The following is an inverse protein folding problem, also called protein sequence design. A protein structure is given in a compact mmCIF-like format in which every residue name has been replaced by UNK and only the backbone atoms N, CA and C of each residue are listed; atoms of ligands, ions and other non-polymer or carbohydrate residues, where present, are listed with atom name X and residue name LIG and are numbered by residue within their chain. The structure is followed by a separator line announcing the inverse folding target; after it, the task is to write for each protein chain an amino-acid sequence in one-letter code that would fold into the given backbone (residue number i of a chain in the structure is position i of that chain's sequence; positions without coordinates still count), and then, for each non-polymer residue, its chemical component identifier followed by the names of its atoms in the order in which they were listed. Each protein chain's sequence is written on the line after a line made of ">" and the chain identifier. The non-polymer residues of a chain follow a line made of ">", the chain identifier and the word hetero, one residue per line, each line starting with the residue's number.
data_IF_134898284175
#
_entry.id   IF_134898284175
#
_cell.length_a   1.000
_cell.length_b   1.000
_cell.length_c   1.000
_cell.angle_alpha   90.00
_cell.angle_beta   90.00
_cell.angle_gamma   90.00
#
_symmetry.space_group_name_H-M   'P 1'
#
loop_
_entity.id
_entity.type
_entity.pdbx_description
1 polymer ?
#
# COMPACT_ATOMS: atom_id res chain seq x y z
N UNK A 1 5.69 -7.17 -17.73
CA UNK A 1 4.86 -7.02 -16.31
C UNK A 1 5.49 -8.00 -15.45
N UNK A 2 5.65 -9.36 -15.99
CA UNK A 2 6.34 -10.62 -15.22
C UNK A 2 7.77 -10.05 -14.28
N UNK A 3 9.00 -9.84 -15.67
CA UNK A 3 9.96 -9.12 -15.28
C UNK A 3 10.16 -7.91 -14.49
N UNK A 4 8.94 -7.21 -14.66
CA UNK A 4 9.08 -6.09 -13.81
C UNK A 4 8.62 -6.62 -12.37
N UNK A 5 7.67 -7.32 -12.12
CA UNK A 5 6.96 -7.83 -11.07
C UNK A 5 8.49 -8.42 -10.03
N UNK A 6 9.03 -9.20 -10.75
CA UNK A 6 10.23 -9.90 -10.21
C UNK A 6 11.48 -8.81 -9.79
N UNK A 7 12.01 -8.26 -10.43
CA UNK A 7 12.91 -7.29 -10.63
C UNK A 7 11.98 -6.21 -8.89
N UNK A 8 11.18 -5.86 -8.89
CA UNK A 8 10.27 -5.07 -7.73
C UNK A 8 10.73 -6.15 -6.36
N UNK A 9 10.75 -7.45 -6.14
CA UNK A 9 10.79 -8.39 -5.22
C UNK A 9 12.34 -8.49 -4.95
N UNK A 10 12.94 -9.15 -6.48
CA UNK A 10 14.06 -8.60 -6.15
C UNK A 10 15.25 -7.40 -5.23
N UNK A 11 14.45 -6.23 -5.40
CA UNK A 11 15.19 -4.92 -5.04
C UNK A 11 14.64 -4.70 -3.17
N UNK A 12 13.97 -5.65 -2.99
CA UNK A 12 13.68 -6.23 -1.53
C UNK A 12 14.97 -6.58 -0.30
N UNK A 13 15.73 -7.59 -1.36
CA UNK A 13 16.95 -8.31 -0.84
C UNK A 13 18.00 -7.40 -1.28
N UNK A 14 17.79 -6.46 -2.12
CA UNK A 14 19.42 -5.73 -2.16
C UNK A 14 18.76 -3.95 -1.38
N UNK A 15 17.34 -4.08 -0.65
CA UNK A 15 17.33 -2.76 0.15
C UNK A 15 17.58 -3.05 1.54
N UNK A 16 17.74 -4.77 1.84
CA UNK A 16 18.10 -5.28 3.18
C UNK A 16 19.73 -4.72 3.08
N UNK A 17 20.35 -5.45 1.85
CA UNK A 17 21.93 -5.31 1.71
C UNK A 17 22.29 -3.67 1.87
N UNK A 18 22.14 -2.78 1.56
CA UNK A 18 21.93 -1.21 1.47
C UNK A 18 21.78 -0.74 2.73
N UNK A 19 20.51 -0.89 3.82
CA UNK A 19 20.45 -0.59 4.58
C UNK A 19 21.37 -1.03 5.66
N UNK A 20 21.74 -2.38 5.75
CA UNK A 20 22.80 -2.99 6.99
C UNK A 20 23.92 -2.11 6.27
N UNK A 21 24.49 -1.88 5.28
CA UNK A 21 25.71 -1.87 4.62
C UNK A 21 25.77 0.19 5.13
N UNK A 22 24.70 1.00 4.83
CA UNK A 22 25.20 2.15 5.05
C UNK A 22 24.47 2.57 6.84
N UNK A 23 24.48 1.80 7.30
CA UNK A 23 23.45 2.10 8.42
C UNK A 23 22.12 2.86 8.71
N UNK A 24 21.37 2.89 8.09
CA UNK A 24 20.25 3.34 7.08
C UNK A 24 18.77 2.73 8.65
N UNK A 25 19.13 1.77 9.56
CA UNK A 25 18.33 1.81 11.15
C UNK A 25 17.85 2.94 11.34
N UNK A 26 18.22 3.58 12.05
CA UNK A 26 18.08 4.98 13.13
C UNK A 26 16.83 6.01 12.19
N UNK A 27 17.24 5.72 11.08
CA UNK A 27 16.22 6.81 10.04
C UNK A 27 15.06 5.81 9.64
N UNK A 28 14.91 4.78 9.76
CA UNK A 28 13.62 3.84 10.07
C UNK A 28 13.14 3.11 10.90
N UNK A 29 13.90 3.06 11.73
CA UNK A 29 13.17 2.49 13.27
C UNK A 29 12.45 3.51 13.81
N UNK A 30 12.58 4.68 14.19
CA UNK A 30 11.86 5.55 14.75
C UNK A 30 11.08 6.18 13.96
N UNK A 31 10.58 6.46 12.64
CA UNK A 31 9.56 6.36 11.98
C UNK A 31 8.38 5.45 11.96
N UNK A 32 9.40 3.80 11.83
CA UNK A 32 8.69 2.82 12.11
C UNK A 32 8.15 2.33 12.87
N UNK A 33 8.39 2.65 14.32
CA UNK A 33 7.74 2.72 15.51
C UNK A 33 6.27 3.50 15.96
N UNK A 34 6.95 4.91 15.55
CA UNK A 34 5.19 5.26 15.37
C UNK A 34 4.30 5.20 14.50
N UNK A 35 4.82 4.70 13.05
CA UNK A 35 3.64 3.59 12.45
C UNK A 35 2.95 2.92 13.05
N UNK A 36 4.30 1.98 13.60
CA UNK A 36 3.60 0.66 14.06
C UNK A 36 2.54 0.86 15.53
N UNK A 37 3.03 1.82 15.65
CA UNK A 37 1.82 2.17 17.04
C UNK A 37 0.48 3.06 16.55
N UNK A 38 0.79 4.10 15.51
CA UNK A 38 -0.50 4.70 14.95
C UNK A 38 -1.19 3.56 14.21
N UNK A 39 -0.84 2.45 13.57
CA UNK A 39 -1.39 1.24 13.17
C UNK A 39 -1.90 0.32 13.92
N UNK A 40 -1.52 -0.23 15.30
CA UNK A 40 -2.20 -0.76 16.01
C UNK A 40 -3.51 -0.61 16.76
N UNK A 41 -3.27 0.51 16.83
CA UNK A 41 -4.05 1.94 17.28
C UNK A 41 -5.54 1.93 16.41
N UNK A 42 -5.13 2.51 15.61
CA UNK A 42 -6.30 2.65 14.07
C UNK A 42 -7.03 0.95 14.05
N UNK A 43 -6.26 0.24 14.03
CA UNK A 43 -6.99 -1.52 13.66
C UNK A 43 -7.77 -2.00 14.81
N UNK A 44 -7.27 -1.26 16.03
CA UNK A 44 -8.60 -1.66 17.12
C UNK A 44 -9.99 -0.38 16.79
N UNK A 45 -9.81 0.47 16.38
CA UNK A 45 -11.01 0.99 16.46
C UNK A 45 -11.54 0.52 14.87
N UNK A 46 -10.68 0.31 13.86
CA UNK A 46 -11.63 -0.12 12.77
C UNK A 46 -12.10 -1.33 12.79
N UNK A 47 -11.33 -1.97 13.18
CA UNK A 47 -11.86 -3.97 13.80
C UNK A 47 -13.66 -3.65 14.35
N UNK A 48 -13.82 -2.26 15.78
CA UNK A 48 -15.01 -1.79 16.10
C UNK A 48 -15.72 -1.27 15.07
N UNK A 49 -15.56 -0.70 14.39
CA UNK A 49 -16.40 0.27 13.51
C UNK A 49 -16.53 -1.00 12.00
N UNK A 50 -16.01 -1.91 11.63
CA UNK A 50 -16.07 -2.58 11.36
C UNK A 50 -17.53 -3.86 11.54
N UNK A 51 -17.26 -4.21 12.44
CA UNK A 51 -18.45 -5.34 13.61
C UNK A 51 -19.29 -4.69 13.39
N UNK A 52 -19.61 -3.16 13.81
CA UNK A 52 -21.07 -2.45 14.23
C UNK A 52 -21.67 -2.08 12.65
N UNK A 53 -20.75 -1.85 11.26
CA UNK A 53 -21.25 -2.00 10.14
C UNK A 53 -22.14 -3.35 9.94
N UNK A 54 -21.37 -4.33 9.88
CA UNK A 54 -21.54 -5.86 9.55
C UNK A 54 -23.14 -6.19 10.84
N UNK A 55 -23.08 -5.49 11.87
CA UNK A 55 -24.53 -6.21 12.85
C UNK A 55 -25.39 -5.35 12.41
N UNK A 56 -24.67 -4.00 11.75
CA UNK A 56 -26.16 -2.96 11.61
C UNK A 56 -26.78 -3.58 9.92
N UNK A 57 -25.95 -3.94 9.37
CA UNK A 57 -26.17 -4.83 7.75
C UNK A 57 -26.85 -5.74 7.90
N UNK A 58 -26.47 -6.96 9.12
CA UNK A 58 -27.10 -8.35 9.21
C UNK A 58 -28.58 -7.89 10.23
N UNK A 59 -28.74 -6.94 11.40
CA UNK A 59 -29.48 -7.15 12.28
C UNK A 59 -31.12 -5.99 11.91
N UNK A 60 -30.56 -4.61 11.00
CA UNK A 60 -31.30 -3.60 11.13
C UNK A 60 -32.13 -3.80 9.36
N UNK A 61 -31.25 -3.87 8.77
CA UNK A 61 -31.91 -4.96 7.38
C UNK A 61 -32.52 -6.13 7.11
N UNK A 62 -33.34 -6.22 8.68
CA UNK A 62 -33.86 -7.85 8.39
C UNK A 62 -33.19 -8.68 7.99
N UNK A 63 -32.04 -8.92 7.33
CA UNK A 63 -31.30 -10.12 6.70
C UNK A 63 -31.09 -11.12 7.64
N UNK A 64 -31.06 -11.34 8.82
CA UNK A 64 -30.96 -12.21 9.94
C UNK A 64 -32.21 -13.04 10.19
N UNK A 65 -33.29 -11.66 10.13
CA UNK A 65 -34.58 -12.75 9.71
C UNK A 65 -34.68 -13.29 8.49
N UNK A 66 -35.08 -12.52 7.45
CA UNK A 66 -35.07 -13.05 6.77
C UNK A 66 -34.19 -14.34 5.83
N UNK A 67 -32.94 -14.89 6.36
CA UNK A 67 -32.17 -15.94 6.34
C UNK A 67 -32.75 -16.98 7.53
N UNK A 68 -32.97 -16.66 8.86
CA UNK A 68 -34.15 -17.58 9.44
C UNK A 68 -35.18 -18.28 8.98
N UNK A 69 -35.89 -17.28 8.10
CA UNK A 69 -36.92 -17.97 7.43
C UNK A 69 -37.05 -18.96 5.99
N UNK A 70 -35.72 -18.70 6.01
CA UNK A 70 -35.25 -20.00 4.85
C UNK A 70 -35.32 -21.54 5.09
N UNK A 71 -34.35 -21.74 6.24
CA UNK A 71 -34.47 -23.41 6.81
C UNK A 71 -33.26 -23.91 5.98
N UNK A 72 -32.66 -23.28 5.58
CA UNK A 72 -31.46 -24.27 4.53
C UNK A 72 -30.26 -23.89 4.24
N UNK A 73 -29.81 -25.12 5.40
CA UNK A 73 -27.87 -24.57 5.63
C UNK A 73 -27.18 -24.55 4.99
N UNK A 74 -26.92 -24.51 3.65
CA UNK A 74 -26.60 -24.18 2.94
C UNK A 74 -26.77 -22.62 2.27
N UNK A 75 -27.58 -22.15 1.98
CA UNK A 75 -28.06 -20.21 1.96
C UNK A 75 -27.27 -19.79 3.48
N UNK A 76 -27.15 -20.23 4.90
CA UNK A 76 -26.84 -20.02 5.84
C UNK A 76 -25.46 -19.80 5.66
N UNK A 77 -24.80 -20.74 5.12
CA UNK A 77 -23.29 -20.85 5.10
C UNK A 77 -22.84 -19.69 4.26
N UNK A 78 -23.41 -19.75 3.17
CA UNK A 78 -23.10 -18.57 2.27
C UNK A 78 -23.08 -17.46 2.52
N UNK A 79 -23.92 -16.85 3.32
CA UNK A 79 -23.57 -15.67 4.06
C UNK A 79 -23.56 -15.53 5.20
N UNK A 80 -22.54 -16.40 6.07
CA UNK A 80 -21.68 -16.13 6.94
C UNK A 80 -20.39 -16.10 6.44
N UNK A 81 -19.95 -16.72 5.01
CA UNK A 81 -19.24 -16.50 4.55
C UNK A 81 -19.24 -15.04 3.58
N UNK A 82 -19.98 -14.96 2.97
CA UNK A 82 -20.75 -13.31 2.84
C UNK A 82 -20.27 -12.42 3.34
N UNK A 83 -20.84 -12.30 4.83
CA UNK A 83 -20.14 -11.79 6.29
C UNK A 83 -18.72 -11.50 6.35
N UNK A 84 -17.84 -12.69 5.95
CA UNK A 84 -16.60 -12.57 6.40
C UNK A 84 -15.64 -11.87 5.39
N UNK A 85 -16.52 -12.08 3.87
CA UNK A 85 -15.93 -11.44 2.83
C UNK A 85 -16.01 -9.70 3.27
N UNK A 86 -17.34 -9.27 3.35
CA UNK A 86 -17.15 -7.95 3.46
C UNK A 86 -16.72 -7.41 4.92
N UNK A 87 -16.98 -8.19 6.15
CA UNK A 87 -15.72 -7.64 6.79
C UNK A 87 -14.30 -7.46 6.43
N UNK A 88 -13.88 -8.41 5.83
CA UNK A 88 -12.25 -8.68 5.04
C UNK A 88 -12.12 -7.07 4.09
N UNK A 89 -13.54 -6.98 3.81
CA UNK A 89 -12.66 -5.29 2.41
C UNK A 89 -13.17 -4.30 3.21
N UNK A 90 -14.14 -4.57 4.67
CA UNK A 90 -14.11 -3.08 5.26
C UNK A 90 -12.62 -3.24 5.90
N UNK A 91 -12.42 -3.98 6.41
CA UNK A 91 -11.11 -3.94 7.06
C UNK A 91 -9.67 -3.68 6.21
N UNK A 92 -9.47 -3.93 5.40
CA UNK A 92 -8.96 -3.29 3.65
C UNK A 92 -8.56 -2.07 3.60
N UNK A 93 -10.75 -1.30 2.76
CA UNK A 93 -10.75 -0.32 3.30
C UNK A 93 -10.47 0.53 3.95
N UNK A 94 -10.22 0.61 5.54
CA UNK A 94 -10.06 1.14 6.92
C UNK A 94 -8.40 1.17 6.67
N UNK A 95 -7.39 0.22 6.54
CA UNK A 95 -6.42 -0.19 6.49
C UNK A 95 -5.86 0.52 5.29
N UNK A 96 -6.45 0.99 3.84
CA UNK A 96 -6.27 1.86 2.96
C UNK A 96 -5.85 3.48 3.27
N UNK A 97 -7.38 3.77 3.98
CA UNK A 97 -7.49 4.89 4.90
C UNK A 97 -6.33 5.62 5.64
N UNK A 98 -6.22 4.78 6.50
CA UNK A 98 -4.61 4.83 7.34
C UNK A 98 -3.70 5.17 6.94
N UNK A 99 -3.47 4.40 5.63
CA UNK A 99 -1.96 4.39 4.53
C UNK A 99 -2.09 5.21 4.46
N UNK A 100 -2.72 6.32 3.99
CA UNK A 100 -2.80 7.33 3.13
C UNK A 100 -2.30 8.22 4.64
N UNK A 101 -2.75 8.09 5.71
CA UNK A 101 -2.53 9.45 6.75
C UNK A 101 -1.24 9.29 7.11
N UNK A 102 -0.89 7.83 6.91
CA UNK A 102 0.83 7.70 7.52
C UNK A 102 1.69 8.04 5.74
N UNK A 103 1.07 7.89 4.74
CA UNK A 103 2.00 8.41 3.51
C UNK A 103 2.12 9.82 3.34
N UNK A 104 1.08 10.22 3.98
CA UNK A 104 1.47 12.20 3.71
C UNK A 104 2.20 12.73 5.03
N UNK A 105 1.79 12.42 6.38
CA UNK A 105 2.73 11.87 7.20
C UNK A 105 4.29 11.85 7.42
N UNK A 106 4.59 10.58 6.63
CA UNK A 106 6.04 10.00 6.18
C UNK A 106 6.60 10.52 5.23
N UNK A 107 5.95 11.58 4.54
CA UNK A 107 6.22 11.81 2.98
C UNK A 107 7.66 12.72 3.65
N UNK A 108 8.01 13.43 4.24
CA UNK A 108 9.34 13.74 4.87
C UNK A 108 10.26 12.78 4.68
N UNK A 109 10.07 11.46 5.32
CA UNK A 109 11.10 10.02 5.80
C UNK A 109 11.17 9.29 4.24
N UNK A 110 10.34 9.33 3.60
CA UNK A 110 10.03 8.90 2.47
C UNK A 110 10.80 9.28 1.39
N UNK A 111 10.53 10.85 1.82
CA UNK A 111 11.50 11.17 -0.01
C UNK A 111 13.15 11.52 1.02
N UNK A 112 13.53 11.57 2.12
CA UNK A 112 14.89 11.73 2.71
C UNK A 112 15.53 10.02 2.55
N UNK A 113 14.51 9.29 2.71
CA UNK A 113 15.43 7.76 2.53
C UNK A 113 15.28 7.15 0.90
N UNK A 114 14.53 7.97 0.35
CA UNK A 114 14.17 7.75 -1.75
C UNK A 114 15.50 8.37 -1.76
N UNK A 115 16.00 9.89 -1.57
CA UNK A 115 17.12 10.64 -1.90
C UNK A 115 18.72 10.04 -1.35
N UNK A 116 18.49 9.68 0.15
CA UNK A 116 19.88 9.57 0.37
C UNK A 116 20.38 8.04 -0.07
N UNK A 117 18.94 7.09 -0.05
CA UNK A 117 19.22 5.75 -1.31
C UNK A 117 19.66 5.98 -2.66
N UNK A 118 19.68 6.82 -3.68
CA UNK A 118 19.82 7.27 -4.28
C UNK A 118 21.14 7.91 -4.79
N UNK A 119 21.70 9.15 -3.85
CA UNK A 119 23.15 9.48 -3.60
C UNK A 119 23.66 8.09 -3.46
N UNK A 120 23.34 7.19 -2.64
CA UNK A 120 24.57 5.81 -2.41
C UNK A 120 24.81 5.14 -3.82
N UNK A 121 23.50 4.89 -4.78
CA UNK A 121 23.37 4.18 -5.92
C UNK A 121 24.33 4.88 -6.68
N UNK A 122 24.01 5.96 -6.83
CA UNK A 122 24.73 7.15 -8.01
C UNK A 122 26.27 7.40 -7.66
N UNK A 123 26.69 6.89 -6.36
CA UNK A 123 27.83 7.30 -5.63
C UNK A 123 28.40 9.40 -5.86
N UNK A 124 26.88 10.01 -5.90
CA UNK A 124 26.63 11.68 -5.92
C UNK A 124 26.45 11.97 -4.95
N UNK A 125 26.74 13.50 -4.23
CA UNK A 125 25.91 14.14 -3.21
C UNK A 125 24.53 14.34 -3.32
N UNK A 126 24.27 14.22 -2.05
CA UNK A 126 22.97 14.53 -1.83
C UNK A 126 22.74 15.76 -2.02
N UNK A 127 21.61 15.99 -3.16
CA UNK A 127 21.22 17.47 -3.85
C UNK A 127 20.42 18.23 -2.64
N UNK A 128 21.25 18.43 -1.40
CA UNK A 128 20.54 19.33 -0.20
C UNK A 128 20.17 20.86 -0.35
N UNK A 129 19.12 21.02 -1.63
CA UNK A 129 18.67 22.03 -1.40
C UNK A 129 16.89 22.30 -0.56
N UNK A 130 17.38 22.80 0.44
CA UNK A 130 15.84 22.65 1.17
C UNK A 130 14.34 23.07 0.27
N UNK A 131 14.15 23.89 -0.39
CA UNK A 131 13.10 24.68 -1.72
C UNK A 131 13.08 23.01 -2.16
N UNK A 132 13.70 22.37 -2.98
CA UNK A 132 13.18 21.80 -3.32
C UNK A 132 13.13 20.22 -2.91
N UNK A 133 13.85 19.89 -1.54
CA UNK A 133 12.81 18.99 -0.80
C UNK A 133 11.50 19.05 -0.71
N UNK A 134 11.07 20.46 -0.57
CA UNK A 134 9.64 20.52 0.26
C UNK A 134 8.71 20.41 -0.86
N UNK A 135 9.03 21.31 -1.77
CA UNK A 135 8.48 20.84 -3.25
C UNK A 135 8.15 19.63 -3.61
N UNK A 136 9.26 18.45 -3.38
CA UNK A 136 9.14 17.16 -3.58
C UNK A 136 8.04 16.39 -2.16
N UNK A 137 8.04 17.16 -1.09
CA UNK A 137 6.81 16.76 -0.07
C UNK A 137 5.52 16.94 -0.53
N UNK A 138 4.83 18.08 -1.17
CA UNK A 138 3.99 18.90 -1.49
C UNK A 138 3.64 17.90 -2.51
N UNK A 139 4.55 17.99 -3.64
CA UNK A 139 3.60 16.79 -4.74
C UNK A 139 3.78 15.36 -4.75
N UNK A 140 4.45 14.91 -3.06
CA UNK A 140 4.46 13.41 -2.85
C UNK A 140 2.94 13.80 -2.13
N UNK A 141 2.47 14.10 -1.01
CA UNK A 141 1.29 14.75 -0.49
C UNK A 141 -0.07 14.90 -1.67
N UNK A 142 0.08 15.03 -2.63
CA UNK A 142 -1.00 15.71 -3.46
C UNK A 142 -1.31 14.69 -4.46
N UNK A 143 -0.38 13.81 -4.67
CA UNK A 143 -0.32 12.47 -5.53
C UNK A 143 -0.49 11.68 -4.80
N UNK A 144 -1.07 11.41 -3.19
CA UNK A 144 -0.65 10.41 -2.99
C UNK A 144 -2.81 10.88 -2.51
N UNK A 145 -3.25 12.16 -2.19
CA UNK A 145 -4.40 12.22 -1.87
C UNK A 145 -5.44 11.93 -3.27
N UNK A 146 -4.43 12.03 -3.98
CA UNK A 146 -5.16 11.85 -5.74
C UNK A 146 -5.29 9.96 -5.49
N UNK A 147 -4.69 9.39 -5.04
CA UNK A 147 -4.43 7.89 -5.35
C UNK A 147 -5.35 7.51 -4.39
N UNK A 148 -5.56 8.01 -2.96
CA UNK A 148 -6.40 7.88 -2.16
C UNK A 148 -8.17 7.82 -2.55
N UNK A 149 -8.61 8.63 -3.84
CA UNK A 149 -9.85 8.79 -4.06
C UNK A 149 -10.00 8.29 -5.11
N UNK A 150 -9.06 7.41 -5.97
CA UNK A 150 -8.85 6.45 -6.99
C UNK A 150 -9.08 4.70 -6.08
N UNK A 151 -8.26 5.05 -5.62
CA UNK A 151 -8.13 3.59 -4.47
C UNK A 151 -9.37 3.49 -3.83
N UNK A 152 -10.18 4.56 -3.07
CA UNK A 152 -11.23 4.71 -2.80
C UNK A 152 -12.41 3.98 -3.57
N UNK A 153 -12.57 4.71 -4.37
CA UNK A 153 -13.51 4.04 -5.59
C UNK A 153 -13.45 3.18 -6.05
N UNK A 154 -11.99 2.08 -6.10
CA UNK A 154 -11.91 0.87 -6.61
C UNK A 154 -12.59 -0.03 -5.91
N UNK A 155 -12.36 0.26 -4.44
CA UNK A 155 -12.53 -0.33 -2.55
C UNK A 155 -14.23 -0.53 -2.85
N UNK A 156 -14.84 0.86 -2.59
CA UNK A 156 -15.90 0.97 -3.01
C UNK A 156 -16.93 -0.03 -4.30
N UNK A 157 -16.30 0.25 -5.07
CA UNK A 157 -16.75 -0.80 -6.10
C UNK A 157 -16.50 -2.24 -5.81
N UNK A 158 -15.56 -2.54 -5.71
CA UNK A 158 -15.13 -4.09 -5.27
C UNK A 158 -16.15 -4.67 -3.93
N UNK A 159 -16.80 -3.61 -2.72
CA UNK A 159 -17.67 -3.52 -1.63
C UNK A 159 -19.24 -4.50 -2.46
N UNK A 160 -19.12 -3.21 -3.04
CA UNK A 160 -20.24 -3.88 -3.77
C UNK A 160 -20.71 -4.66 -4.94
N UNK A 161 -20.13 -5.13 -5.41
CA UNK A 161 -19.52 -6.41 -6.22
C UNK A 161 -19.78 -7.47 -5.50
N UNK A 162 -19.06 -7.72 -4.22
CA UNK A 162 -18.92 -8.38 -3.46
C UNK A 162 -20.74 -9.01 -2.53
N UNK A 163 -21.42 -8.31 -2.72
CA UNK A 163 -22.87 -8.49 -2.50
C UNK A 163 -23.12 -9.52 -3.16
N UNK A 164 -22.61 -9.43 -4.53
CA UNK A 164 -23.37 -10.66 -5.40
C UNK A 164 -22.69 -12.23 -4.76
N UNK A 165 -23.43 -13.18 -4.59
CA UNK A 165 -23.25 -14.37 -4.47
C UNK A 165 -22.33 -14.80 -4.89
N UNK A 166 -22.02 -15.04 -6.21
CA UNK A 166 -20.92 -15.65 -6.67
C UNK A 166 -19.48 -14.91 -7.21
N UNK A 167 -19.19 -13.39 -7.13
CA UNK A 167 -18.39 -12.90 -7.80
C UNK A 167 -17.66 -12.10 -6.28
N UNK A 168 -18.76 -12.40 -4.98
CA UNK A 168 -18.14 -12.16 -3.89
C UNK A 168 -16.41 -12.62 -3.47
N UNK A 169 -16.83 -13.81 -3.65
CA UNK A 169 -15.67 -15.08 -3.78
C UNK A 169 -14.35 -14.45 -4.63
N UNK A 170 -14.32 -14.09 -5.42
CA UNK A 170 -12.95 -13.26 -5.68
C UNK A 170 -12.82 -11.94 -5.27
N UNK A 171 -13.39 -10.84 -4.76
CA UNK A 171 -13.44 -9.50 -4.40
C UNK A 171 -12.52 -9.43 -3.22
N UNK A 172 -12.27 -9.54 -2.30
CA UNK A 172 -10.57 -9.95 -1.45
C UNK A 172 -9.37 -10.18 -2.10
N UNK A 173 -9.10 -10.92 -2.98
CA UNK A 173 -8.04 -11.54 -4.12
C UNK A 173 -7.58 -9.99 -4.73
N UNK A 174 -8.97 -9.46 -5.49
CA UNK A 174 -8.98 -8.16 -6.40
C UNK A 174 -8.78 -6.63 -5.39
N UNK A 175 -9.26 -6.79 -4.38
CA UNK A 175 -8.87 -5.92 -3.39
C UNK A 175 -7.59 -5.22 -2.83
N UNK A 176 -7.06 -7.07 -2.68
CA UNK A 176 -5.46 -6.94 -2.48
C UNK A 176 -4.63 -6.18 -3.18
N UNK A 177 -5.17 -7.13 -4.59
CA UNK A 177 -4.62 -6.12 -5.65
C UNK A 177 -4.30 -5.22 -6.19
N UNK A 178 -5.61 -4.80 -5.74
CA UNK A 178 -5.63 -2.75 -6.33
C UNK A 178 -5.01 -2.67 -4.46
N UNK A 179 -4.72 -2.93 -3.76
CA UNK A 179 -3.92 -2.22 -2.47
C UNK A 179 -2.48 -2.26 -2.87
N UNK A 180 -1.85 -3.65 -2.88
CA UNK A 180 -0.78 -3.39 -3.43
C UNK A 180 -0.38 -2.94 -4.72
N UNK A 181 -1.40 -2.56 -5.95
CA UNK A 181 -0.83 -1.40 -6.86
C UNK A 181 -0.63 -0.14 -6.63
N UNK A 182 -2.18 0.31 -5.75
CA UNK A 182 -1.73 1.74 -5.21
C UNK A 182 -0.69 2.46 -4.05
N UNK A 183 -0.71 1.51 -3.03
CA UNK A 183 0.86 1.56 -2.73
C UNK A 183 2.04 1.65 -3.06
N UNK A 184 2.33 0.63 -3.72
CA UNK A 184 3.87 0.48 -4.57
C UNK A 184 3.53 1.60 -5.60
N UNK A 185 2.55 1.90 -6.53
CA UNK A 185 2.46 3.47 -7.28
C UNK A 185 3.42 4.74 -5.69
N UNK A 186 3.13 4.62 -5.00
CA UNK A 186 3.00 5.71 -4.01
C UNK A 186 4.86 5.44 -3.53
N UNK A 187 5.59 4.57 -3.53
CA UNK A 187 6.43 4.48 -3.07
C UNK A 187 7.31 4.60 -4.70
N UNK A 188 7.29 3.79 -5.76
CA UNK A 188 7.59 4.31 -6.95
C UNK A 188 7.20 5.98 -6.93
N UNK A 189 6.77 6.29 -6.92
CA UNK A 189 6.52 8.07 -6.86
C UNK A 189 7.99 8.58 -6.06
N UNK A 190 7.48 8.56 -4.93
CA UNK A 190 9.00 9.29 -4.21
C UNK A 190 10.49 9.59 -5.07
N UNK A 191 10.79 8.16 -5.73
CA UNK A 191 11.91 8.24 -6.46
C UNK A 191 11.60 8.54 -7.91
N UNK A 192 10.60 8.76 -8.84
CA UNK A 192 10.21 9.24 -10.36
C UNK A 192 10.73 11.02 -10.26
N UNK A 193 10.49 11.60 -9.57
CA UNK A 193 10.74 12.70 -9.98
C UNK A 193 12.01 13.39 -10.31
N UNK A 194 13.14 11.94 -9.73
CA UNK A 194 14.55 12.35 -9.69
C UNK A 194 15.47 11.77 -10.97
N UNK A 195 14.50 10.49 -11.65
CA UNK A 195 14.87 9.46 -12.54
C UNK A 195 14.12 10.11 -13.94
N UNK A 196 13.23 10.36 -13.67
CA UNK A 196 12.49 11.56 -15.18
C UNK A 196 12.66 13.20 -14.93
N UNK A 197 13.54 13.32 -15.65
CA UNK A 197 13.61 14.84 -16.22
C UNK A 197 13.08 15.15 -17.70
N UNK A 198 11.89 14.37 -18.07
CA UNK A 198 10.99 14.83 -19.23
C UNK A 198 9.97 15.17 -18.32
N UNK A 199 8.98 15.79 -19.35
CA UNK A 199 7.57 16.17 -19.08
C UNK A 199 6.01 14.84 -18.90
N UNK A 200 7.36 13.52 -18.78
CA UNK A 200 6.54 11.88 -18.93
C UNK A 200 6.00 12.43 -17.02
N UNK A 201 4.59 12.23 -17.07
CA UNK A 201 4.20 11.37 -16.10
C UNK A 201 4.50 10.57 -15.35
N UNK A 202 4.52 10.77 -13.93
CA UNK A 202 4.73 9.24 -13.09
C UNK A 202 3.35 8.02 -13.38
N UNK A 203 2.27 8.90 -13.59
CA UNK A 203 1.49 8.12 -13.53
C UNK A 203 1.64 7.56 -14.88
N UNK A 204 1.63 7.84 -16.02
CA UNK A 204 2.02 7.05 -17.10
C UNK A 204 3.15 5.78 -17.22
N UNK A 205 4.43 6.17 -16.49
CA UNK A 205 5.44 5.30 -16.42
C UNK A 205 4.56 3.76 -15.92
N UNK A 206 4.25 4.64 -14.21
CA UNK A 206 4.02 3.44 -13.39
C UNK A 206 3.20 2.74 -14.02
N UNK A 207 1.78 3.29 -14.59
CA UNK A 207 0.69 2.46 -15.87
C UNK A 207 1.50 1.69 -16.96
N UNK A 208 2.20 1.79 -17.28
CA UNK A 208 3.16 0.94 -18.27
C UNK A 208 3.71 -0.50 -17.87
N UNK A 209 4.58 -0.14 -16.53
CA UNK A 209 5.17 -1.02 -15.72
C UNK A 209 4.51 -1.31 -13.92
N UNK A 210 3.21 -1.74 -14.68
CA UNK A 210 2.36 -2.03 -12.99
C UNK A 210 2.72 -3.32 -12.47
N UNK A 211 3.66 -3.91 -13.20
CA UNK A 211 4.38 -5.07 -11.96
C UNK A 211 5.38 -4.64 -11.39
N UNK A 212 6.09 -3.58 -11.60
CA UNK A 212 7.16 -2.76 -10.40
C UNK A 212 5.65 -2.54 -9.33
N UNK A 213 4.40 -1.96 -9.33
CA UNK A 213 3.92 -1.36 -8.64
C UNK A 213 3.61 -2.48 -7.58
N UNK A 214 2.98 -3.17 -8.24
CA UNK A 214 1.99 -4.63 -7.69
C UNK A 214 3.58 -5.40 -7.15
N UNK A 215 4.25 -5.68 -7.37
CA UNK A 215 5.47 -6.33 -6.98
C UNK A 215 6.18 -5.82 -5.55
N UNK A 216 6.24 -4.58 -5.35
CA UNK A 216 6.38 -3.57 -4.60
C UNK A 216 5.52 -3.79 -3.30
N UNK A 217 4.37 -3.49 -3.54
CA UNK A 217 3.25 -3.29 -2.54
C UNK A 217 2.78 -5.21 -1.96
N UNK A 218 3.23 -6.09 -3.30
CA UNK A 218 2.67 -6.90 -2.42
C UNK A 218 3.93 -7.42 -1.19
N UNK A 219 5.07 -7.44 -1.07
CA UNK A 219 6.32 -7.44 -0.43
C UNK A 219 5.86 -6.81 0.64
N UNK A 220 5.61 -4.93 0.80
CA UNK A 220 5.37 -5.01 1.58
C UNK A 220 4.02 -5.23 2.52
N UNK A 221 2.87 -5.88 1.89
CA UNK A 221 1.82 -6.47 2.50
C UNK A 221 2.32 -7.97 3.02
N UNK A 222 3.10 -8.64 2.53
CA UNK A 222 3.60 -9.98 2.66
C UNK A 222 4.81 -9.58 4.12
N UNK A 223 5.43 -8.61 4.48
CA UNK A 223 5.90 -8.07 5.57
C UNK A 223 4.92 -7.73 6.30
N UNK A 224 4.09 -7.34 6.46
CA UNK A 224 3.16 -6.67 7.32
C UNK A 224 2.17 -8.18 7.91
N UNK A 225 2.78 -9.79 7.43
CA UNK A 225 2.04 -10.66 7.93
C UNK A 225 3.06 -10.45 8.76
N UNK A 226 3.98 -10.41 9.51
CA UNK A 226 5.25 -10.25 10.39
C UNK A 226 4.82 -9.62 11.70
N UNK A 227 3.81 -9.71 12.94
CA UNK A 227 3.21 -8.69 13.61
C UNK A 227 4.42 -8.22 14.45
N UNK A 228 4.50 -6.98 14.45
CA UNK A 228 5.42 -5.72 15.15
C UNK A 228 6.49 -5.63 14.60
N UNK A 229 7.44 -6.86 13.71
CA UNK A 229 8.53 -6.49 13.29
C UNK A 229 8.61 -5.70 11.60
N UNK A 230 7.61 -6.91 10.73
CA UNK A 230 6.85 -5.99 9.53
C UNK A 230 6.80 -4.82 9.79
N UNK A 231 5.23 -4.50 10.98
CA UNK A 231 4.81 -3.01 10.39
C UNK A 231 6.09 -1.72 10.94
N UNK A 232 6.98 -1.96 11.46
CA UNK A 232 8.02 -1.50 11.71
C UNK A 232 8.87 -0.98 10.85
N UNK A 233 9.00 -2.25 9.74
CA UNK A 233 10.03 -1.94 8.73
C UNK A 233 9.60 -2.18 7.20
N UNK A 234 8.49 -2.69 6.91
CA UNK A 234 7.88 -2.49 5.85
C UNK A 234 7.37 -1.14 5.10
N UNK A 235 7.51 -0.25 5.45
CA UNK A 235 7.05 1.31 4.66
C UNK A 235 8.49 1.91 4.55
N UNK A 236 9.67 1.67 4.94
CA UNK A 236 10.62 1.87 4.84
C UNK A 236 11.28 0.90 3.71
N UNK A 237 11.80 0.23 3.91
CA UNK A 237 11.87 -1.52 2.94
C UNK A 237 11.10 -0.84 1.86
N UNK A 238 10.02 -0.65 1.61
CA UNK A 238 9.24 -0.17 0.35
C UNK A 238 9.92 0.67 -0.42
N UNK A 239 9.94 1.85 0.08
CA UNK A 239 10.08 3.39 -0.26
C UNK A 239 11.73 3.04 -0.81
N UNK A 240 12.77 1.87 -0.54
CA UNK A 240 14.16 1.98 -0.48
C UNK A 240 13.91 0.66 -1.57
N UNK A 241 13.53 -0.29 -1.55
CA UNK A 241 13.03 -1.02 -2.84
C UNK A 241 12.51 -0.68 -3.95
N UNK A 242 11.66 0.24 -4.03
CA UNK A 242 11.31 0.90 -5.13
C UNK A 242 12.19 1.80 -5.63
N UNK A 243 13.40 2.91 -4.79
CA UNK A 243 14.11 3.33 -5.19
C UNK A 243 15.25 2.83 -6.46
N UNK A 244 15.37 1.39 -5.83
CA UNK A 244 16.80 0.57 -5.95
C UNK A 244 15.74 0.16 -7.79
N UNK A 245 14.72 -0.24 -7.49
CA UNK A 245 13.79 -0.90 -8.78
C UNK A 245 13.46 0.11 -10.01
N UNK A 246 13.69 1.64 -9.42
CA UNK A 246 13.52 2.64 -10.45
C UNK A 246 14.91 2.98 -11.15
N UNK A 247 16.18 3.25 -10.67
CA UNK A 247 17.32 2.77 -10.86
C UNK A 247 17.65 1.73 -12.03
N UNK A 248 17.30 0.48 -11.58
CA UNK A 248 17.56 -0.70 -12.37
C UNK A 248 16.95 -0.51 -13.50
N UNK A 249 15.72 -0.33 -13.72
CA UNK A 249 14.83 -0.15 -15.00
C UNK A 249 15.78 0.96 -15.61
N UNK A 250 15.94 2.13 -15.29
CA UNK A 250 16.91 3.22 -15.85
C UNK A 250 17.81 2.80 -16.23
N UNK A 251 18.39 2.10 -15.89
CA UNK A 251 20.25 1.38 -16.37
C UNK A 251 19.64 0.46 -17.61
N UNK A 252 19.22 -0.36 -17.11
CA UNK A 252 18.43 -1.20 -18.41
C UNK A 252 17.98 -0.67 -19.75
N UNK A 253 17.62 0.48 -19.90
CA UNK A 253 17.00 1.27 -20.77
C UNK A 253 18.12 2.52 -21.14
N UNK A 254 19.72 2.31 -21.00
CA UNK A 254 20.45 2.87 -21.74
C UNK A 254 21.62 2.04 -21.82
#
# INVERSE_FOLDING_TARGET
>A
MLRDFIISIQSYFKAHELIKTHKLWKWIVIPGVIYACLFGVSMYFFSKSANAVIEWLTIETGLQKWLNTLDQSWIGFLFTIGGIIIWILLMLLYFSLFKYIWLILGAPVFSFLSQRTMSILDNTPMPVTPHHYFEQIIDGIKKAARNTLWQTIYVITIIFISLLPLFGWVTPLLAGLVECYFYGFSMLNYSFEKYNSSSFSSSTFINQHRGLAIGNGMVFYLMHSIIFVGWIFAPSYAVIAATITMHEVKKQKR
#
